data_IF_463928934089
#
_entry.id   IF_463928934089
#
_cell.length_a   1.000
_cell.length_b   1.000
_cell.length_c   1.000
_cell.angle_alpha   90.00
_cell.angle_beta   90.00
_cell.angle_gamma   90.00
#
_symmetry.space_group_name_H-M   'P 1'
#
loop_
_entity.id
_entity.type
_entity.pdbx_description
1 polymer ?
#
# COMPACT_ATOMS: atom_id res chain seq x y z
N UNK A 1 12.58 -4.86 32.30
CA UNK A 1 12.63 -6.60 31.16
C UNK A 1 12.13 -5.70 29.79
N UNK A 2 13.38 -5.69 28.95
CA UNK A 2 12.80 -5.22 27.58
C UNK A 2 11.70 -6.51 27.10
N UNK A 3 10.83 -5.99 26.74
CA UNK A 3 9.97 -6.39 25.93
C UNK A 3 10.64 -7.08 24.51
N UNK A 4 10.61 -8.36 24.07
CA UNK A 4 11.50 -8.64 22.74
C UNK A 4 10.23 -8.51 21.67
N UNK A 5 10.96 -6.94 21.20
CA UNK A 5 10.50 -6.47 20.08
C UNK A 5 10.63 -7.98 18.95
N UNK A 6 9.78 -8.44 18.38
CA UNK A 6 9.37 -9.54 17.58
C UNK A 6 9.20 -8.71 16.42
N UNK A 7 10.45 -8.87 15.90
CA UNK A 7 10.63 -8.01 14.43
C UNK A 7 10.05 -9.03 13.70
N UNK A 8 9.17 -8.06 12.52
CA UNK A 8 8.18 -8.62 11.66
C UNK A 8 9.52 -9.73 11.00
N UNK A 9 9.16 -11.03 10.42
CA UNK A 9 10.23 -11.23 9.35
C UNK A 9 10.45 -10.48 7.79
N UNK A 10 11.42 -9.43 8.17
CA UNK A 10 11.77 -8.93 6.60
C UNK A 10 12.09 -10.08 5.84
N UNK A 11 11.43 -10.01 4.38
CA UNK A 11 11.42 -10.78 3.46
C UNK A 11 12.20 -10.16 2.31
N UNK A 12 13.25 -10.67 1.85
CA UNK A 12 14.16 -10.11 0.67
C UNK A 12 13.44 -10.31 -0.44
N UNK A 13 13.11 -9.74 -1.47
CA UNK A 13 12.10 -10.00 -2.45
C UNK A 13 13.53 -9.50 -3.37
N UNK A 14 13.82 -10.17 -4.67
CA UNK A 14 14.54 -10.00 -5.76
C UNK A 14 13.29 -9.94 -6.71
N UNK A 15 13.68 -8.47 -7.25
CA UNK A 15 12.41 -8.29 -8.54
C UNK A 15 12.81 -7.80 -9.84
N UNK A 16 12.93 -9.11 -10.53
CA UNK A 16 13.64 -8.87 -11.81
C UNK A 16 12.27 -8.74 -13.50
N UNK A 17 11.20 -8.57 -12.81
CA UNK A 17 10.43 -8.10 -13.57
C UNK A 17 9.39 -9.31 -14.41
N UNK A 18 9.90 -10.30 -13.71
CA UNK A 18 9.18 -11.76 -14.73
C UNK A 18 7.83 -11.62 -13.80
N UNK A 19 7.19 -11.18 -12.46
CA UNK A 19 6.45 -11.14 -11.47
C UNK A 19 5.46 -9.89 -12.69
N UNK A 20 6.12 -9.12 -12.91
CA UNK A 20 5.43 -7.74 -13.08
C UNK A 20 4.94 -7.93 -15.43
N UNK A 21 5.39 -9.12 -15.82
CA UNK A 21 5.40 -9.60 -16.89
C UNK A 21 3.50 -10.25 -16.53
N UNK A 22 4.30 -11.00 -15.75
CA UNK A 22 2.86 -12.01 -15.70
C UNK A 22 1.74 -11.44 -15.11
N UNK A 23 1.53 -9.91 -14.46
CA UNK A 23 0.95 -9.26 -14.05
C UNK A 23 0.58 -8.33 -15.30
N UNK A 24 0.92 -7.59 -16.04
CA UNK A 24 0.65 -7.38 -17.31
C UNK A 24 -0.10 -8.01 -18.47
N UNK A 25 0.16 -9.44 -18.26
CA UNK A 25 -0.16 -10.25 -19.03
C UNK A 25 -1.92 -11.02 -18.59
N UNK A 26 -2.20 -10.51 -17.29
CA UNK A 26 -3.24 -11.21 -16.40
C UNK A 26 -4.64 -10.23 -16.82
N UNK A 27 -5.80 -10.69 -16.53
CA UNK A 27 -7.10 -9.72 -16.58
C UNK A 27 -7.33 -8.93 -15.21
N UNK A 28 -6.04 -9.32 -14.66
CA UNK A 28 -6.37 -8.16 -12.98
C UNK A 28 -5.18 -6.97 -13.24
N UNK A 29 -5.06 -6.29 -14.27
CA UNK A 29 -4.13 -5.55 -15.09
C UNK A 29 -5.05 -4.15 -14.99
N UNK A 30 -6.00 -4.16 -15.89
CA UNK A 30 -6.80 -3.33 -16.08
C UNK A 30 -7.78 -2.62 -15.02
N UNK A 31 -8.46 -3.49 -14.07
CA UNK A 31 -8.74 -3.23 -13.13
C UNK A 31 -7.97 -2.49 -11.97
N UNK A 32 -6.94 -2.94 -11.71
CA UNK A 32 -5.86 -2.44 -11.01
C UNK A 32 -5.31 -1.39 -11.24
N UNK A 33 -4.68 -0.83 -12.95
CA UNK A 33 -4.79 0.47 -13.26
C UNK A 33 -6.16 1.18 -13.08
N UNK A 34 -7.07 0.88 -13.69
CA UNK A 34 -8.03 1.72 -13.30
C UNK A 34 -8.45 1.89 -11.76
N UNK A 35 -8.36 1.37 -10.60
CA UNK A 35 -8.08 1.31 -9.41
C UNK A 35 -6.84 2.68 -8.64
N UNK A 36 -5.89 2.39 -9.52
CA UNK A 36 -4.45 3.56 -9.59
C UNK A 36 -5.40 4.53 -9.87
N UNK A 37 -5.61 5.08 -10.86
CA UNK A 37 -6.14 6.47 -11.46
C UNK A 37 -7.46 6.79 -10.73
N UNK A 38 -8.34 6.14 -10.31
CA UNK A 38 -9.48 7.15 -9.50
C UNK A 38 -8.87 7.53 -8.17
N UNK A 39 -7.55 7.05 -7.54
CA UNK A 39 -6.83 7.40 -6.21
C UNK A 39 -6.34 8.73 -6.42
N UNK A 40 -5.38 8.99 -8.25
CA UNK A 40 -4.35 10.08 -7.92
C UNK A 40 -5.17 11.30 -8.56
N UNK A 41 -5.24 12.17 -7.89
CA UNK A 41 -5.81 13.83 -7.92
C UNK A 41 -5.95 14.11 -9.72
N UNK A 42 -6.91 14.47 -10.57
CA UNK A 42 -6.82 14.65 -11.63
C UNK A 42 -5.99 15.83 -12.13
N UNK A 43 -5.76 16.86 -11.08
CA UNK A 43 -5.04 18.30 -10.92
C UNK A 43 -3.31 18.09 -10.81
N UNK A 44 -3.14 16.67 -10.95
CA UNK A 44 -1.47 16.57 -10.64
C UNK A 44 -0.85 16.26 -11.73
N UNK A 45 -1.55 15.56 -12.88
CA UNK A 45 -0.40 15.38 -14.39
C UNK A 45 -0.52 16.46 -15.23
N UNK A 46 0.51 16.82 -14.94
CA UNK A 46 1.49 17.62 -16.49
C UNK A 46 1.56 17.38 -18.02
N UNK A 47 2.04 15.95 -17.67
CA UNK A 47 1.75 15.33 -18.91
C UNK A 47 1.85 13.86 -18.06
N UNK A 48 1.44 12.99 -19.86
CA UNK A 48 1.19 11.89 -19.93
C UNK A 48 2.07 10.68 -19.22
N UNK A 49 3.63 10.82 -18.97
CA UNK A 49 4.45 10.76 -18.55
C UNK A 49 4.52 10.71 -17.05
N UNK A 50 4.28 12.11 -16.33
CA UNK A 50 3.47 11.86 -15.14
C UNK A 50 2.75 11.24 -14.53
N UNK A 51 1.73 11.31 -15.07
CA UNK A 51 0.58 10.20 -15.34
C UNK A 51 0.95 8.56 -15.09
N UNK A 52 1.53 8.12 -16.06
CA UNK A 52 2.03 6.77 -15.95
C UNK A 52 3.50 6.48 -14.61
N UNK A 53 4.38 7.12 -14.37
CA UNK A 53 5.15 7.35 -13.11
C UNK A 53 3.95 7.47 -12.15
N UNK A 54 2.92 7.96 -11.68
CA UNK A 54 2.26 8.28 -10.72
C UNK A 54 1.07 6.61 -10.74
N UNK A 55 0.87 6.45 -11.65
CA UNK A 55 0.67 4.63 -11.83
C UNK A 55 1.34 3.61 -11.08
N UNK A 56 2.73 4.13 -11.61
CA UNK A 56 3.72 3.21 -10.89
C UNK A 56 4.09 3.47 -9.77
N UNK A 57 3.85 4.53 -9.40
CA UNK A 57 4.29 4.44 -7.62
C UNK A 57 2.89 3.73 -7.18
N UNK A 58 1.49 3.56 -7.59
CA UNK A 58 0.82 3.14 -7.06
C UNK A 58 0.68 1.51 -6.94
N UNK A 59 1.49 0.78 -7.69
CA UNK A 59 1.68 -0.63 -7.88
C UNK A 59 2.62 -0.99 -6.51
N UNK A 60 2.67 -2.23 -5.95
CA UNK A 60 3.32 -2.92 -4.82
C UNK A 60 4.15 -3.87 -5.34
N UNK A 61 4.91 -4.46 -4.68
CA UNK A 61 6.25 -5.76 -4.63
C UNK A 61 5.05 -7.10 -4.97
N UNK A 62 3.54 -6.96 -4.91
CA UNK A 62 2.91 -8.17 -5.18
C UNK A 62 2.25 -8.04 -6.65
N UNK A 63 2.09 -6.88 -7.58
CA UNK A 63 2.31 -6.78 -8.54
C UNK A 63 3.43 -6.77 -9.47
N UNK A 64 4.73 -7.32 -8.97
CA UNK A 64 6.19 -7.42 -9.16
C UNK A 64 6.37 -6.28 -9.78
N UNK A 65 6.18 -4.61 -9.23
CA UNK A 65 7.05 -3.55 -9.11
C UNK A 65 7.48 -3.31 -7.57
N UNK A 66 8.73 -3.34 -7.79
CA UNK A 66 9.56 -2.04 -6.85
C UNK A 66 9.12 -0.86 -6.41
N UNK A 67 9.23 -0.38 -5.69
CA UNK A 67 8.57 0.62 -4.87
C UNK A 67 9.27 1.95 -5.58
N UNK A 68 8.38 2.92 -6.59
CA UNK A 68 8.74 3.70 -7.44
C UNK A 68 9.02 4.94 -6.60
N UNK A 69 8.87 4.95 -5.14
CA UNK A 69 8.97 5.95 -4.23
C UNK A 69 11.00 6.25 -3.96
N UNK A 70 11.24 4.68 -4.40
CA UNK A 70 12.42 4.54 -4.30
C UNK A 70 13.47 5.68 -5.60
N UNK A 71 14.20 6.51 -4.92
CA UNK A 71 15.27 7.41 -6.26
C UNK A 71 16.09 6.53 -7.29
N UNK A 72 16.30 5.41 -7.13
CA UNK A 72 17.34 4.75 -7.54
C UNK A 72 16.40 3.94 -8.55
N UNK A 73 14.97 3.42 -8.25
CA UNK A 73 14.18 2.81 -8.79
C UNK A 73 13.43 3.66 -9.87
N UNK A 74 13.05 4.84 -9.55
CA UNK A 74 12.65 6.05 -10.41
C UNK A 74 13.55 6.25 -11.83
N UNK A 75 14.78 6.69 -11.55
CA UNK A 75 15.68 7.08 -12.13
C UNK A 75 16.27 6.08 -13.27
N UNK A 76 16.78 4.80 -13.03
CA UNK A 76 17.24 3.99 -13.53
C UNK A 76 15.92 2.81 -14.61
N UNK A 77 15.15 2.59 -13.80
CA UNK A 77 13.59 1.58 -13.92
C UNK A 77 12.66 2.20 -14.67
N UNK A 78 12.02 3.48 -14.11
CA UNK A 78 10.69 4.17 -14.08
C UNK A 78 11.18 4.94 -15.24
N UNK A 79 11.78 6.29 -15.20
CA UNK A 79 12.05 7.19 -16.00
C UNK A 79 12.47 7.18 -17.12
N UNK A 80 13.40 6.12 -17.31
CA UNK A 80 13.80 5.49 -19.35
C UNK A 80 12.58 4.35 -19.49
N UNK A 81 11.84 3.60 -18.97
CA UNK A 81 10.89 3.23 -19.63
C UNK A 81 9.71 4.33 -20.56
N UNK A 82 9.29 4.96 -19.70
CA UNK A 82 8.42 6.47 -19.87
C UNK A 82 8.71 7.30 -20.69
N UNK A 83 10.03 7.57 -20.85
CA UNK A 83 10.69 8.75 -21.48
C UNK A 83 10.07 8.83 -23.12
N UNK A 84 9.84 7.88 -23.66
CA UNK A 84 9.53 7.30 -24.68
C UNK A 84 7.77 8.19 -25.39
N UNK A 85 7.33 8.50 -23.83
CA UNK A 85 5.73 9.03 -24.08
C UNK A 85 5.69 10.46 -24.04
N UNK A 86 7.08 11.24 -23.58
CA UNK A 86 7.51 12.46 -23.88
C UNK A 86 5.92 13.15 -22.81
N UNK A 87 6.31 14.53 -23.01
CA UNK A 87 5.43 15.41 -22.90
C UNK A 87 3.85 15.87 -23.15
N UNK A 88 3.38 14.59 -23.86
CA UNK A 88 1.96 14.70 -24.56
C UNK A 88 0.75 15.05 -23.35
N UNK A 89 -0.22 16.12 -23.51
CA UNK A 89 -0.89 16.49 -22.84
C UNK A 89 -1.93 15.05 -22.21
N UNK A 90 -1.99 15.41 -20.77
CA UNK A 90 -2.87 14.73 -20.35
C UNK A 90 -4.90 14.85 -20.78
N UNK A 91 -4.96 15.40 -21.14
CA UNK A 91 -6.07 15.66 -21.94
C UNK A 91 -6.47 14.55 -23.13
N UNK A 92 -6.12 13.95 -23.77
CA UNK A 92 -6.14 12.71 -24.52
C UNK A 92 -6.97 11.61 -23.33
N UNK A 93 -6.82 11.51 -22.47
CA UNK A 93 -7.54 10.37 -20.97
C UNK A 93 -8.96 11.26 -21.14
N UNK A 94 -9.14 12.49 -21.39
CA UNK A 94 -10.68 12.86 -21.11
C UNK A 94 -11.64 12.71 -22.83
N UNK A 95 -10.99 12.38 -23.73
CA UNK A 95 -11.74 12.33 -25.13
C UNK A 95 -11.89 10.99 -25.71
N UNK A 96 -11.85 9.89 -24.74
CA UNK A 96 -11.96 8.48 -25.09
C UNK A 96 -11.00 8.12 -25.58
N UNK A 97 -9.96 7.91 -25.83
CA UNK A 97 -8.70 7.29 -25.54
C UNK A 97 -8.29 6.14 -24.47
N UNK A 98 -8.87 6.18 -23.32
CA UNK A 98 -8.68 5.54 -22.16
C UNK A 98 -7.71 3.95 -22.60
N UNK A 99 -8.34 3.63 -23.56
CA UNK A 99 -8.16 2.05 -24.36
C UNK A 99 -6.20 2.26 -24.69
N UNK A 100 -6.22 3.23 -25.33
CA UNK A 100 -4.97 3.82 -25.68
C UNK A 100 -3.52 4.08 -24.64
N UNK A 101 -3.99 4.72 -23.53
CA UNK A 101 -3.51 4.68 -22.49
C UNK A 101 -3.30 3.91 -21.97
N UNK A 102 -4.62 3.14 -21.48
CA UNK A 102 -3.53 1.46 -21.33
C UNK A 102 -2.86 1.01 -21.82
N UNK A 103 -2.70 0.66 -23.52
CA UNK A 103 -2.04 -0.19 -24.25
C UNK A 103 -0.77 0.57 -23.86
N UNK A 104 -0.65 1.83 -23.99
CA UNK A 104 0.64 2.68 -23.63
C UNK A 104 1.19 2.49 -22.07
N UNK A 105 0.89 2.39 -21.55
CA UNK A 105 0.76 1.90 -20.09
C UNK A 105 1.41 0.56 -19.98
N UNK A 106 0.90 -0.59 -20.39
CA UNK A 106 0.92 -1.94 -20.47
C UNK A 106 2.76 -1.99 -21.46
N UNK A 107 2.83 -1.34 -22.26
CA UNK A 107 4.10 -1.09 -23.19
C UNK A 107 5.10 -0.25 -22.40
N UNK A 108 4.96 0.53 -21.64
CA UNK A 108 5.43 1.30 -20.53
C UNK A 108 5.94 0.11 -19.62
N UNK A 109 4.96 -0.62 -18.98
CA UNK A 109 5.14 -1.66 -17.82
C UNK A 109 6.31 -2.97 -18.56
N UNK A 110 6.28 -3.18 -19.72
CA UNK A 110 6.81 -4.45 -20.10
C UNK A 110 8.07 -3.42 -20.76
N UNK A 111 8.62 -2.07 -20.89
CA UNK A 111 9.71 -2.00 -20.71
C UNK A 111 9.99 -1.77 -19.38
N UNK A 112 9.72 -1.49 -18.68
CA UNK A 112 10.12 -1.30 -17.14
C UNK A 112 10.55 -3.30 -16.35
N UNK A 113 9.67 -3.91 -17.14
CA UNK A 113 10.09 -5.22 -16.72
C UNK A 113 11.65 -5.94 -17.23
N UNK A 114 11.77 -5.10 -18.72
CA UNK A 114 13.04 -5.76 -19.15
C UNK A 114 14.19 -4.66 -18.60
N UNK A 115 13.62 -3.39 -18.09
CA UNK A 115 15.03 -2.70 -16.86
C UNK A 115 15.30 -3.59 -16.36
N UNK A 116 14.45 -4.34 -15.33
CA UNK A 116 14.25 -4.93 -13.94
C UNK A 116 14.89 -6.03 -14.27
N UNK A 117 15.10 -6.85 -15.75
CA UNK A 117 15.39 -7.87 -16.25
C UNK A 117 17.35 -7.80 -16.02
N UNK A 118 17.42 -6.49 -16.36
CA UNK A 118 19.02 -6.46 -17.11
C UNK A 118 19.77 -5.70 -15.33
N UNK A 119 18.49 -5.05 -14.48
CA UNK A 119 19.19 -4.37 -13.09
C UNK A 119 18.28 -4.96 -12.42
N UNK A 120 18.15 -5.95 -11.89
CA UNK A 120 17.35 -6.21 -10.38
C UNK A 120 17.19 -5.75 -9.81
N UNK A 121 16.00 -4.86 -8.91
CA UNK A 121 15.67 -4.50 -7.54
C UNK A 121 15.84 -5.47 -6.00
N UNK A 122 16.44 -4.85 -5.15
CA UNK A 122 16.76 -6.00 -4.14
C UNK A 122 15.80 -4.84 -2.86
N UNK A 123 14.26 -5.38 -2.89
CA UNK A 123 13.31 -4.96 -2.23
C UNK A 123 13.22 -5.61 -0.53
N UNK A 124 13.48 -5.09 0.48
CA UNK A 124 12.90 -5.40 1.87
C UNK A 124 11.67 -5.15 2.10
N UNK A 125 10.79 -5.87 2.61
CA UNK A 125 9.20 -6.43 2.17
C UNK A 125 8.82 -7.03 3.48
N UNK A 126 8.29 -6.11 4.49
CA UNK A 126 8.18 -6.72 5.83
C UNK A 126 6.35 -6.92 5.61
N UNK A 127 5.95 -8.27 5.58
CA UNK A 127 4.80 -8.75 5.22
C UNK A 127 4.11 -8.93 7.16
N UNK A 128 3.14 -7.81 7.36
CA UNK A 128 2.36 -7.92 8.74
C UNK A 128 1.29 -8.65 8.21
N UNK A 129 1.20 -9.97 8.17
CA UNK A 129 -0.13 -10.18 8.04
C UNK A 129 -0.84 -10.75 9.71
N UNK A 130 -2.20 -9.60 9.57
CA UNK A 130 -2.87 -9.90 10.82
C UNK A 130 -3.69 -11.43 11.15
N UNK A 131 -2.82 -12.45 11.66
CA UNK A 131 -3.85 -14.03 11.26
C UNK A 131 -5.15 -14.26 12.61
N UNK A 132 -5.32 -12.90 13.51
CA UNK A 132 -5.93 -12.79 14.39
C UNK A 132 -5.81 -13.77 15.36
N UNK A 133 -4.86 -14.65 15.74
CA UNK A 133 -4.34 -15.62 16.50
C UNK A 133 -3.87 -15.15 17.86
N UNK A 134 -3.86 -13.73 17.69
CA UNK A 134 -3.55 -13.25 18.62
C UNK A 134 -4.70 -12.73 20.03
N UNK A 135 -5.98 -12.04 18.89
CA UNK A 135 -7.00 -11.56 19.31
C UNK A 135 -7.38 -13.20 20.09
N UNK A 136 -7.62 -14.03 19.53
CA UNK A 136 -8.01 -15.46 19.40
C UNK A 136 -7.06 -16.13 20.85
N UNK A 137 -6.30 -15.79 21.23
CA UNK A 137 -5.03 -15.78 22.41
C UNK A 137 -5.48 -15.33 23.62
N UNK A 138 -6.08 -13.65 23.57
CA UNK A 138 -6.62 -12.90 24.69
C UNK A 138 -7.55 -13.52 25.05
N UNK A 139 -8.88 -13.83 24.25
CA UNK A 139 -9.99 -14.46 24.46
C UNK A 139 -10.00 -15.67 24.78
N UNK A 140 -8.92 -16.28 24.92
CA UNK A 140 -8.98 -17.49 25.34
C UNK A 140 -8.20 -18.25 26.08
N UNK A 141 -7.22 -16.91 26.59
CA UNK A 141 -6.22 -17.55 27.90
C UNK A 141 -5.98 -16.46 28.87
N UNK A 142 -6.76 -15.20 28.80
CA UNK A 142 -6.93 -14.43 30.05
C UNK A 142 -7.73 -13.71 30.00
N UNK A 143 -9.35 -14.12 30.47
CA UNK A 143 -10.59 -12.97 30.61
C UNK A 143 -10.06 -11.90 31.62
N UNK A 144 -9.41 -12.01 32.77
CA UNK A 144 -8.68 -11.36 33.32
C UNK A 144 -8.26 -9.72 32.57
N UNK A 145 -7.05 -10.06 31.76
CA UNK A 145 -6.11 -8.82 31.49
C UNK A 145 -7.24 -8.70 30.20
N UNK A 146 -8.03 -9.24 29.44
CA UNK A 146 -8.82 -8.67 28.70
C UNK A 146 -10.12 -7.48 28.81
N UNK A 147 -10.79 -7.74 30.69
CA UNK A 147 -11.51 -7.37 30.97
C UNK A 147 -10.62 -5.76 31.44
N UNK A 148 -9.31 -6.07 32.17
CA UNK A 148 -8.42 -5.03 32.88
C UNK A 148 -8.22 -4.10 31.82
N UNK A 149 -7.24 -4.71 30.49
CA UNK A 149 -7.34 -3.62 29.14
C UNK A 149 -8.46 -2.97 28.82
N UNK A 150 -9.52 -3.48 28.21
CA UNK A 150 -10.77 -3.03 27.89
C UNK A 150 -11.03 -1.59 29.09
N UNK A 151 -11.46 -2.14 30.32
CA UNK A 151 -11.26 -0.53 31.21
C UNK A 151 -10.51 0.03 31.52
N UNK A 152 -9.27 -0.03 31.37
CA UNK A 152 -8.29 0.86 31.22
C UNK A 152 -8.41 1.91 29.80
N UNK A 153 -8.88 1.02 28.78
CA UNK A 153 -8.93 1.83 27.43
C UNK A 153 -10.60 2.78 27.95
N UNK A 154 -11.57 2.65 28.22
CA UNK A 154 -12.87 3.31 28.74
C UNK A 154 -12.86 4.15 29.64
N UNK A 155 -11.43 4.29 30.39
CA UNK A 155 -11.66 5.02 31.65
C UNK A 155 -10.22 6.30 30.62
N UNK A 156 -9.66 5.61 29.75
CA UNK A 156 -8.67 6.99 29.03
C UNK A 156 -9.45 7.91 28.21
N UNK A 157 -10.91 7.56 28.17
CA UNK A 157 -11.41 8.16 26.84
C UNK A 157 -12.60 9.08 27.44
N UNK A 158 -11.88 10.62 27.19
CA UNK A 158 -13.58 11.22 27.53
C UNK A 158 -14.84 10.68 26.81
N UNK A 159 -15.80 10.89 27.90
CA UNK A 159 -17.02 10.44 27.98
C UNK A 159 -18.43 12.10 27.58
N UNK A 160 -19.21 11.80 27.06
CA UNK A 160 -20.04 12.57 26.99
C UNK A 160 -21.05 12.78 27.97
N UNK A 161 -21.70 14.24 28.01
CA UNK A 161 -22.42 14.30 29.19
C UNK A 161 -23.63 13.37 29.71
N UNK A 162 -23.49 12.01 28.77
CA UNK A 162 -24.57 10.88 29.21
C UNK A 162 -23.82 9.99 29.75
N UNK A 163 -22.36 9.83 29.91
CA UNK A 163 -21.16 9.34 30.24
C UNK A 163 -20.80 7.86 29.17
N UNK A 164 -21.57 8.30 27.97
CA UNK A 164 -20.92 7.46 27.10
C UNK A 164 -20.29 8.10 25.94
N UNK A 165 -19.56 7.07 25.17
CA UNK A 165 -18.21 7.38 24.82
C UNK A 165 -18.90 7.69 23.09
N UNK A 166 -18.46 8.63 22.79
CA UNK A 166 -18.83 8.96 21.26
C UNK A 166 -18.13 8.51 20.12
N UNK A 167 -18.39 7.85 19.04
CA UNK A 167 -18.11 7.37 18.16
C UNK A 167 -16.53 7.53 17.27
N UNK A 168 -16.41 8.88 17.36
CA UNK A 168 -15.22 9.16 17.61
C UNK A 168 -13.65 9.45 18.41
N UNK A 169 -14.71 9.09 19.69
CA UNK A 169 -13.42 8.84 21.00
C UNK A 169 -13.80 7.24 21.09
N UNK A 170 -14.48 6.26 20.16
CA UNK A 170 -14.08 5.02 20.23
C UNK A 170 -12.89 4.96 19.41
N UNK A 171 -12.32 5.26 18.76
CA UNK A 171 -11.26 4.97 17.45
C UNK A 171 -10.45 5.19 18.65
N UNK A 172 -10.05 6.19 19.26
CA UNK A 172 -9.13 6.19 20.44
C UNK A 172 -8.83 5.34 21.14
N UNK A 173 -10.19 4.90 21.62
CA UNK A 173 -10.16 4.15 22.86
C UNK A 173 -9.62 2.27 22.05
N UNK A 174 -9.92 1.98 20.88
CA UNK A 174 -10.15 1.15 19.96
C UNK A 174 -7.64 1.03 19.56
N UNK A 175 -7.59 2.58 19.65
CA UNK A 175 -5.96 2.74 19.70
C UNK A 175 -5.20 2.62 21.04
N UNK A 176 -5.62 2.93 21.71
CA UNK A 176 -5.24 2.28 23.05
C UNK A 176 -5.62 0.63 23.46
N UNK A 177 -6.13 0.24 23.24
CA UNK A 177 -6.50 -1.18 23.15
C UNK A 177 -5.54 -1.88 21.68
N UNK A 178 -5.10 -1.38 20.94
CA UNK A 178 -3.92 -1.89 20.11
C UNK A 178 -2.70 -1.94 20.95
N UNK A 179 -2.42 -0.40 21.53
CA UNK A 179 -1.04 -0.37 21.97
C UNK A 179 -0.58 -1.11 23.29
N UNK A 180 -1.90 -1.37 23.86
CA UNK A 180 -2.13 -1.90 25.40
C UNK A 180 -1.77 -3.87 25.11
N UNK A 181 -2.45 -4.07 24.32
CA UNK A 181 -2.56 -5.65 23.88
C UNK A 181 -1.53 -6.13 23.14
N UNK A 182 -1.12 -4.94 21.76
CA UNK A 182 0.06 -5.50 20.97
C UNK A 182 -0.77 -6.38 19.63
N UNK A 183 -1.97 -6.32 20.34
CA UNK A 183 -2.78 -7.56 19.48
C UNK A 183 -3.62 -7.14 18.42
N UNK A 184 -3.71 -5.59 18.06
CA UNK A 184 -4.63 -5.64 16.92
C UNK A 184 -3.65 -4.59 16.25
N UNK A 185 -4.43 -4.58 14.61
CA UNK A 185 -3.73 -3.16 13.88
C UNK A 185 -3.96 -2.05 14.33
N UNK A 186 -3.49 -1.06 14.57
CA UNK A 186 -3.65 0.25 14.54
C UNK A 186 -5.17 0.89 13.98
N UNK A 187 -5.63 1.19 14.46
CA UNK A 187 -7.62 1.14 13.05
C UNK A 187 -7.27 2.60 12.37
N UNK A 188 -5.82 3.53 12.90
CA UNK A 188 -5.50 5.01 12.01
C UNK A 188 -4.47 4.82 10.91
N UNK A 189 -4.18 3.75 11.10
CA UNK A 189 -2.82 4.08 9.69
C UNK A 189 -2.89 3.59 8.59
N UNK A 190 -4.13 2.80 7.59
CA UNK A 190 -4.35 2.59 6.94
C UNK A 190 -4.86 3.67 5.99
N UNK A 191 -4.15 4.83 5.62
CA UNK A 191 -4.78 5.55 4.37
C UNK A 191 -3.41 6.62 4.29
N UNK A 192 -2.38 5.81 3.34
CA UNK A 192 -1.90 6.68 2.39
C UNK A 192 -1.43 5.62 1.26
#
# INVERSE_FOLDING_TARGET
MASGLKRDPIVILRIDGEDLLAFINSPSFEPAIASALTKIPPSSHASLKDCAISVFEKLTVDQGMPPATDPWVLSNIVEPAVEYLGNAPVSLLSSGDASLFLFELKRAAENVAKHLKEQPAIVAHSHTAFDGSEIKRLFSSSKFELDKTLYSASASVPRDENGRISTENLATALDFLTASTGCLPPFGLDTQ
#
